data_IF_077456844992
#
_entry.id   IF_077456844992
#
_cell.length_a   1.000
_cell.length_b   1.000
_cell.length_c   1.000
_cell.angle_alpha   90.00
_cell.angle_beta   90.00
_cell.angle_gamma   90.00
#
_symmetry.space_group_name_H-M   'P 1'
#
loop_
_entity.id
_entity.type
_entity.pdbx_description
1 polymer ?
#
# COMPACT_ATOMS: atom_id res chain seq x y z
N UNK A 1 6.17 -26.02 18.34
CA UNK A 1 4.84 -26.54 17.83
C UNK A 1 4.56 -25.67 16.25
N UNK A 2 4.37 -24.65 16.40
CA UNK A 2 3.96 -24.11 15.33
C UNK A 2 5.23 -24.55 13.97
N UNK A 3 6.52 -23.72 14.23
CA UNK A 3 7.33 -24.00 13.80
C UNK A 3 8.01 -25.28 13.31
N UNK A 4 7.47 -26.74 14.28
CA UNK A 4 7.91 -27.64 13.91
C UNK A 4 6.82 -28.63 12.79
N UNK A 5 5.44 -28.01 12.94
CA UNK A 5 4.71 -27.98 11.73
C UNK A 5 5.09 -27.37 10.01
N UNK A 6 5.69 -26.13 10.60
CA UNK A 6 6.13 -25.72 9.25
C UNK A 6 7.21 -26.15 8.70
N UNK A 7 8.44 -26.57 9.42
CA UNK A 7 9.47 -27.64 9.57
C UNK A 7 9.39 -29.27 9.09
N UNK A 8 8.16 -29.47 9.05
CA UNK A 8 8.03 -30.92 9.13
C UNK A 8 6.59 -31.57 7.54
N UNK A 9 7.07 -30.39 6.66
CA UNK A 9 5.64 -30.45 5.59
C UNK A 9 5.40 -29.97 4.60
N UNK A 10 6.80 -28.74 4.50
CA UNK A 10 6.42 -27.68 2.89
C UNK A 10 7.17 -27.90 2.51
N UNK A 11 6.44 -28.48 1.33
CA UNK A 11 7.03 -28.42 -0.17
C UNK A 11 5.76 -27.99 -1.12
N UNK A 12 4.88 -27.68 -0.81
CA UNK A 12 3.20 -27.55 -0.98
C UNK A 12 2.86 -25.70 -0.96
N UNK A 13 2.16 -25.55 -2.04
CA UNK A 13 2.08 -23.82 -2.28
C UNK A 13 0.47 -24.10 -1.13
N UNK A 14 -0.11 -22.83 0.04
CA UNK A 14 -0.94 -23.04 0.89
C UNK A 14 -2.62 -22.27 0.15
N UNK A 15 -3.31 -22.65 0.48
CA UNK A 15 -4.60 -21.58 0.32
C UNK A 15 -5.38 -21.62 1.39
N UNK A 16 -5.50 -20.36 1.63
CA UNK A 16 -6.18 -19.88 2.89
C UNK A 16 -7.73 -20.47 2.78
N UNK A 17 -7.85 -21.43 3.68
CA UNK A 17 -9.26 -22.07 3.81
C UNK A 17 -10.09 -21.07 4.57
N UNK A 18 -10.02 -20.41 5.13
CA UNK A 18 -10.77 -18.81 5.49
C UNK A 18 -10.51 -17.86 4.20
N UNK A 19 -11.71 -17.41 3.61
CA UNK A 19 -11.92 -16.91 2.56
C UNK A 19 -11.21 -15.58 2.65
N UNK A 20 -10.50 -14.97 2.38
CA UNK A 20 -9.65 -13.97 2.62
C UNK A 20 -9.43 -12.86 1.32
N UNK A 21 -9.70 -11.78 1.54
CA UNK A 21 -9.65 -10.82 0.07
C UNK A 21 -8.49 -9.72 0.28
N UNK A 22 -7.49 -10.17 2.04
CA UNK A 22 -6.52 -9.38 1.71
C UNK A 22 -5.31 -10.42 1.12
N UNK A 23 -4.50 -9.32 1.00
CA UNK A 23 -3.19 -9.62 0.08
C UNK A 23 -2.40 -9.32 0.99
N UNK A 24 -0.82 -9.91 0.53
CA UNK A 24 0.50 -9.87 1.32
C UNK A 24 0.78 -8.56 1.41
N UNK A 25 1.20 -8.12 2.35
CA UNK A 25 2.33 -6.95 3.16
C UNK A 25 3.68 -6.51 2.74
N UNK A 26 4.24 -5.67 2.93
CA UNK A 26 5.54 -5.60 3.24
C UNK A 26 5.86 -6.14 4.17
N UNK A 27 7.62 -6.50 4.23
CA UNK A 27 7.56 -7.42 5.54
C UNK A 27 7.47 -5.85 6.76
N UNK A 28 8.29 -5.27 6.60
CA UNK A 28 8.12 -3.73 7.12
C UNK A 28 6.48 -3.54 7.86
N UNK A 29 5.68 -3.31 6.81
CA UNK A 29 4.16 -3.33 6.92
C UNK A 29 3.49 -3.88 8.06
N UNK A 30 3.57 -5.22 7.49
CA UNK A 30 3.19 -6.18 8.56
C UNK A 30 4.19 -6.45 9.70
N UNK A 31 4.91 -6.43 10.10
CA UNK A 31 5.80 -5.72 11.51
C UNK A 31 4.79 -5.00 12.30
N UNK A 32 4.82 -3.76 11.72
CA UNK A 32 4.34 -2.62 12.22
C UNK A 32 2.87 -3.40 12.92
N UNK A 33 1.92 -3.56 11.58
CA UNK A 33 0.59 -4.23 11.91
C UNK A 33 0.60 -4.78 13.02
N UNK A 34 1.35 -5.59 13.42
CA UNK A 34 1.16 -6.72 13.97
C UNK A 34 1.61 -6.13 15.39
N UNK A 35 2.85 -5.34 15.28
CA UNK A 35 3.13 -4.49 16.90
C UNK A 35 1.70 -3.69 17.29
N UNK A 36 0.86 -2.74 15.97
CA UNK A 36 0.20 -1.51 16.68
C UNK A 36 -1.36 -1.95 16.98
N UNK A 37 -1.42 -3.13 16.38
CA UNK A 37 -3.43 -3.39 15.71
C UNK A 37 -3.48 -4.09 17.12
N UNK A 38 -4.63 -3.66 17.66
CA UNK A 38 -5.37 -3.86 18.88
C UNK A 38 -5.55 -5.68 18.94
N UNK A 39 -5.72 -6.36 18.00
CA UNK A 39 -6.47 -6.93 16.98
C UNK A 39 -5.35 -7.81 17.21
N UNK A 40 -3.51 -7.57 16.83
CA UNK A 40 -2.64 -8.40 16.45
C UNK A 40 -1.37 -8.26 17.72
N UNK A 41 -1.36 -7.67 18.41
CA UNK A 41 -0.02 -7.18 19.35
C UNK A 41 -0.52 -7.39 20.92
N UNK A 42 -1.70 -8.03 21.20
CA UNK A 42 -2.05 -8.71 22.10
C UNK A 42 -1.79 -10.07 22.56
N UNK A 43 -1.90 -10.63 23.28
CA UNK A 43 -2.08 -12.15 23.96
C UNK A 43 -3.53 -12.08 24.19
N UNK A 44 -4.13 -11.27 24.36
CA UNK A 44 -5.71 -10.75 24.74
C UNK A 44 -6.58 -11.05 23.31
N UNK A 45 -5.90 -10.00 22.46
CA UNK A 45 -6.13 -10.25 20.85
C UNK A 45 -6.39 -11.66 20.67
N UNK A 46 -5.86 -12.58 20.95
CA UNK A 46 -5.71 -13.92 20.73
C UNK A 46 -6.34 -14.62 21.25
N UNK A 47 -7.18 -13.98 22.47
CA UNK A 47 -7.91 -15.22 23.63
C UNK A 47 -9.76 -15.30 23.44
N UNK A 48 -10.03 -16.28 24.08
CA UNK A 48 -11.42 -16.37 24.23
C UNK A 48 -11.47 -15.63 25.99
N UNK A 49 -11.00 -14.63 25.84
CA UNK A 49 -11.37 -14.15 26.97
C UNK A 49 -11.10 -12.50 26.84
N UNK A 50 -12.50 -11.73 27.51
CA UNK A 50 -12.45 -10.37 27.54
C UNK A 50 -10.94 -9.52 27.91
N UNK A 51 -11.17 -7.95 27.41
CA UNK A 51 -9.92 -6.87 27.48
C UNK A 51 -10.03 -5.71 28.36
N UNK A 52 -9.56 -5.63 29.51
CA UNK A 52 -9.74 -3.67 29.49
C UNK A 52 -8.54 -3.53 28.79
N UNK A 53 -8.72 -2.20 27.85
CA UNK A 53 -7.78 -1.76 27.43
C UNK A 53 -8.32 0.23 27.53
N UNK A 54 -7.26 0.52 28.14
CA UNK A 54 -7.81 2.49 28.38
C UNK A 54 -9.17 2.31 28.81
N UNK A 55 -10.30 1.72 29.67
CA UNK A 55 -11.28 2.02 30.18
C UNK A 55 -12.10 1.19 29.30
N UNK A 56 -12.07 0.57 27.66
CA UNK A 56 -13.06 0.26 26.83
C UNK A 56 -12.56 -1.40 27.32
N UNK A 57 -14.06 -1.91 27.47
CA UNK A 57 -14.55 -3.28 27.39
C UNK A 57 -14.20 -3.92 26.30
N UNK A 58 -13.35 -5.03 25.69
CA UNK A 58 -13.13 -5.25 24.54
C UNK A 58 -13.98 -6.94 24.78
N UNK A 59 -14.47 -6.76 23.89
CA UNK A 59 -15.11 -8.44 24.24
C UNK A 59 -14.66 -9.87 23.45
N UNK A 60 -14.40 -10.35 24.27
CA UNK A 60 -14.38 -12.15 24.06
C UNK A 60 -14.27 -11.97 22.15
N UNK A 61 -13.10 -12.79 21.54
CA UNK A 61 -13.13 -12.94 20.30
C UNK A 61 -12.68 -14.50 20.17
N UNK A 62 -12.51 -15.12 19.12
CA UNK A 62 -12.59 -16.60 18.93
C UNK A 62 -10.97 -17.11 19.02
N UNK A 63 -10.57 -17.75 20.09
CA UNK A 63 -9.27 -18.08 20.26
C UNK A 63 -8.36 -18.48 19.06
N UNK A 64 -7.28 -17.64 19.11
CA UNK A 64 -6.20 -17.83 17.80
C UNK A 64 -4.75 -17.73 18.74
N UNK A 65 -4.92 -19.20 19.04
CA UNK A 65 -3.32 -19.66 19.28
C UNK A 65 -2.20 -19.22 20.91
N UNK A 66 -1.57 -19.54 21.17
CA UNK A 66 -0.72 -18.96 22.31
C UNK A 66 0.13 -18.04 21.63
N UNK A 67 0.55 -17.93 20.45
CA UNK A 67 1.20 -16.98 19.81
C UNK A 67 0.81 -16.34 18.27
N UNK A 68 1.28 -15.27 18.05
CA UNK A 68 1.28 -15.11 16.29
C UNK A 68 2.20 -15.35 15.55
N UNK A 69 2.26 -14.90 14.86
CA UNK A 69 2.97 -15.78 13.73
C UNK A 69 2.98 -14.39 12.51
N UNK A 70 4.13 -14.05 11.87
CA UNK A 70 4.30 -13.31 10.79
C UNK A 70 4.67 -13.85 9.45
N UNK A 71 4.06 -14.67 8.44
CA UNK A 71 4.47 -15.63 7.48
C UNK A 71 4.98 -14.81 6.10
N UNK A 72 6.32 -15.13 5.16
CA UNK A 72 6.85 -14.70 4.54
C UNK A 72 6.56 -16.32 3.60
N UNK A 73 6.22 -15.31 2.82
CA UNK A 73 5.89 -16.48 1.05
C UNK A 73 6.96 -16.03 0.21
N UNK A 74 7.12 -17.06 -0.59
CA UNK A 74 8.03 -17.48 -1.96
C UNK A 74 7.20 -16.67 -2.83
N UNK A 75 5.67 -16.40 -2.67
CA UNK A 75 4.92 -15.77 -3.76
C UNK A 75 3.61 -15.88 -3.38
N UNK A 76 2.66 -15.08 -4.37
CA UNK A 76 1.66 -15.08 -4.16
C UNK A 76 0.62 -14.55 -5.26
N UNK A 77 -0.69 -15.74 -5.67
CA UNK A 77 -1.82 -15.58 -6.86
C UNK A 77 -2.67 -15.00 -6.50
N UNK A 78 -3.72 -14.15 -7.29
CA UNK A 78 -5.13 -13.96 -7.19
C UNK A 78 -5.76 -14.76 -7.98
N UNK A 79 -6.41 -15.61 -7.44
CA UNK A 79 -7.73 -16.52 -8.57
C UNK A 79 -8.94 -16.06 -7.90
N UNK A 80 -9.64 -16.59 -8.96
CA UNK A 80 -11.71 -16.24 -8.97
C UNK A 80 -11.34 -17.53 -8.21
N UNK A 81 -12.49 -17.49 -7.09
CA UNK A 81 -13.27 -18.90 -6.61
C UNK A 81 -14.51 -18.89 -6.48
N UNK A 82 -15.11 -19.91 -6.00
CA UNK A 82 -16.84 -20.07 -6.19
C UNK A 82 -17.31 -18.69 -5.14
N UNK A 83 -17.03 -18.32 -4.36
CA UNK A 83 -17.34 -17.08 -3.05
C UNK A 83 -16.55 -15.78 -3.42
N UNK A 84 -15.98 -15.49 -4.34
CA UNK A 84 -15.59 -14.31 -4.95
C UNK A 84 -13.85 -14.33 -5.38
N UNK A 85 -12.82 -13.04 -5.45
CA UNK A 85 -11.45 -12.84 -5.74
C UNK A 85 -10.98 -13.58 -4.35
N UNK A 86 -9.66 -14.68 -4.13
CA UNK A 86 -9.16 -15.06 -3.56
C UNK A 86 -7.42 -15.00 -3.72
N UNK A 87 -6.80 -14.95 -2.67
CA UNK A 87 -5.33 -14.74 -2.96
C UNK A 87 -4.98 -16.46 -2.41
N UNK A 88 -3.89 -17.35 -3.37
CA UNK A 88 -3.15 -18.21 -2.97
C UNK A 88 -2.37 -18.32 -2.73
N UNK A 89 -1.03 -18.04 -1.56
CA UNK A 89 0.29 -18.89 -1.27
C UNK A 89 0.75 -19.34 -1.75
N UNK A 90 2.03 -19.19 -2.34
CA UNK A 90 2.81 -19.91 -2.38
C UNK A 90 3.79 -20.93 -1.30
N UNK A 91 4.77 -21.08 -1.02
CA UNK A 91 5.63 -21.88 0.25
C UNK A 91 5.89 -21.12 0.69
N UNK A 92 5.83 -20.88 2.40
CA UNK A 92 6.37 -20.27 3.43
C UNK A 92 7.55 -20.24 3.69
N UNK A 93 8.49 -19.39 3.41
CA UNK A 93 9.67 -19.41 3.37
C UNK A 93 10.20 -19.07 5.03
N UNK A 94 9.62 -17.72 5.81
CA UNK A 94 10.01 -17.61 7.17
C UNK A 94 8.66 -17.51 7.62
N UNK A 95 9.15 -17.76 9.22
CA UNK A 95 8.17 -17.33 10.00
C UNK A 95 8.58 -16.42 11.48
N UNK A 96 8.25 -15.18 11.78
CA UNK A 96 8.61 -14.41 12.71
C UNK A 96 7.22 -14.92 13.81
N UNK A 97 7.64 -15.31 14.82
CA UNK A 97 6.73 -15.64 15.85
C UNK A 97 6.48 -14.70 17.19
N UNK A 98 5.72 -14.00 17.45
CA UNK A 98 6.14 -13.24 19.28
C UNK A 98 4.53 -13.25 20.19
N UNK A 99 4.63 -13.15 21.05
CA UNK A 99 3.85 -13.36 22.23
C UNK A 99 3.41 -11.55 22.27
N UNK A 100 3.84 -10.38 22.29
CA UNK A 100 3.33 -9.01 22.52
C UNK A 100 4.00 -8.48 20.75
N UNK A 101 3.10 -7.20 20.72
CA UNK A 101 3.96 -6.30 19.56
C UNK A 101 5.10 -6.13 19.92
N UNK A 102 5.29 -5.87 21.29
CA UNK A 102 6.71 -5.12 21.52
C UNK A 102 7.79 -6.44 21.56
N UNK A 103 7.57 -7.78 21.20
CA UNK A 103 8.26 -8.27 20.84
C UNK A 103 9.32 -8.19 19.87
N UNK A 104 8.50 -7.87 18.33
CA UNK A 104 8.83 -7.43 17.10
C UNK A 104 9.98 -5.87 17.15
N UNK A 105 10.66 -5.78 18.15
CA UNK A 105 10.54 -4.21 18.14
C UNK A 105 12.29 -4.46 17.57
N UNK A 106 13.00 -5.18 17.77
CA UNK A 106 14.31 -5.75 17.26
C UNK A 106 14.22 -6.15 15.69
N UNK A 107 13.16 -6.98 15.39
CA UNK A 107 13.12 -7.41 14.49
C UNK A 107 12.65 -5.88 13.06
N UNK A 108 11.72 -4.97 13.89
CA UNK A 108 11.47 -3.83 12.82
C UNK A 108 12.78 -2.98 13.27
N UNK A 109 13.69 -2.31 13.94
CA UNK A 109 14.66 -1.96 13.54
C UNK A 109 15.56 -2.53 12.74
N UNK A 110 16.05 -4.13 12.68
CA UNK A 110 16.97 -4.41 11.87
C UNK A 110 16.27 -4.61 10.39
N UNK A 111 14.94 -4.77 10.29
CA UNK A 111 14.32 -4.73 8.75
C UNK A 111 14.42 -3.15 8.39
N UNK A 112 14.40 -2.08 9.56
CA UNK A 112 14.31 -0.83 8.68
C UNK A 112 16.18 -0.39 8.08
N UNK A 113 17.17 -1.48 8.68
CA UNK A 113 18.37 -0.90 8.73
C UNK A 113 18.47 -1.67 7.05
N UNK A 114 17.83 -3.16 7.20
CA UNK A 114 18.25 -3.68 6.01
C UNK A 114 17.12 -3.29 5.03
N UNK A 115 16.54 -2.69 5.13
CA UNK A 115 15.36 -1.79 3.92
C UNK A 115 15.92 -0.59 3.37
N UNK A 116 17.25 -0.50 3.24
CA UNK A 116 17.96 0.27 2.00
C UNK A 116 16.74 0.07 1.04
N UNK A 117 16.25 1.24 0.56
CA UNK A 117 14.93 1.29 -0.35
C UNK A 117 15.27 0.54 -2.02
N UNK A 118 16.29 -0.09 -2.31
CA UNK A 118 17.05 -0.35 -3.09
C UNK A 118 16.19 -1.29 -4.08
N UNK A 119 15.76 -0.86 -5.03
CA UNK A 119 14.01 -1.11 -5.43
C UNK A 119 13.07 -0.47 -6.10
N UNK A 120 13.25 0.46 -4.67
CA UNK A 120 11.83 1.23 -4.44
C UNK A 120 12.30 2.48 -5.55
N UNK A 121 12.15 2.80 -6.82
CA UNK A 121 12.29 3.88 -7.56
C UNK A 121 12.20 5.04 -6.66
N UNK A 122 13.08 6.09 -6.99
CA UNK A 122 12.85 7.56 -6.12
C UNK A 122 11.54 8.20 -6.05
N UNK A 123 10.70 8.75 -4.86
CA UNK A 123 9.13 9.26 -5.55
C UNK A 123 9.59 10.23 -6.73
N UNK A 124 8.86 10.10 -7.35
CA UNK A 124 8.54 11.06 -8.41
C UNK A 124 8.63 12.37 -8.08
N UNK A 125 9.31 13.20 -8.97
CA UNK A 125 9.63 14.72 -8.62
C UNK A 125 8.23 15.30 -8.39
N UNK A 126 7.20 15.16 -9.13
CA UNK A 126 5.81 15.62 -8.68
C UNK A 126 5.03 15.35 -7.78
N UNK A 127 5.47 13.93 -6.78
CA UNK A 127 4.76 13.49 -6.22
C UNK A 127 5.06 13.73 -4.50
N UNK A 128 5.41 15.16 -4.73
CA UNK A 128 5.46 16.03 -2.98
C UNK A 128 4.38 16.62 -3.41
N UNK A 129 4.46 17.53 -1.45
CA UNK A 129 3.17 18.15 -0.80
C UNK A 129 2.33 19.35 -1.84
N UNK A 130 2.45 19.26 -3.09
CA UNK A 130 1.49 19.91 -4.35
C UNK A 130 1.22 19.11 -4.61
N UNK A 131 -0.59 18.67 -4.08
CA UNK A 131 -1.56 17.89 -4.82
C UNK A 131 -1.92 18.64 -5.91
N UNK A 132 -1.81 20.16 -6.40
CA UNK A 132 -2.11 20.53 -7.35
C UNK A 132 -0.59 19.95 -8.30
N UNK A 133 -0.27 20.53 -8.48
CA UNK A 133 1.18 19.70 -9.67
C UNK A 133 0.85 18.33 -9.18
N UNK A 134 0.80 17.67 -8.43
CA UNK A 134 0.84 15.88 -8.37
C UNK A 134 -0.80 15.84 -9.70
N UNK A 135 -2.17 16.46 -9.62
CA UNK A 135 -3.09 16.49 -10.53
C UNK A 135 -2.92 17.06 -11.93
N UNK A 136 -2.10 17.85 -11.97
CA UNK A 136 -1.74 18.70 -13.43
C UNK A 136 -0.85 17.57 -13.91
N UNK A 137 0.28 16.92 -13.32
CA UNK A 137 1.28 15.66 -13.93
C UNK A 137 0.04 14.83 -14.63
N UNK A 138 -0.27 14.37 -13.64
CA UNK A 138 -0.98 12.54 -14.02
C UNK A 138 -1.92 13.38 -15.41
N UNK A 139 -3.05 14.20 -14.75
CA UNK A 139 -3.74 15.05 -15.84
C UNK A 139 -3.10 15.15 -17.36
N UNK A 140 -1.82 15.50 -17.38
CA UNK A 140 -0.79 15.42 -18.63
C UNK A 140 -0.44 14.01 -19.13
N UNK A 141 -0.37 13.16 -18.13
CA UNK A 141 0.23 11.93 -18.31
C UNK A 141 -1.32 10.80 -19.23
N UNK A 142 -1.82 11.16 -18.45
CA UNK A 142 -3.48 10.37 -19.10
C UNK A 142 -3.97 10.96 -20.08
N UNK A 143 -3.56 12.32 -20.82
CA UNK A 143 -4.10 12.82 -21.94
C UNK A 143 -3.97 12.09 -23.48
N UNK A 144 -4.97 11.34 -24.25
CA UNK A 144 -4.70 10.62 -25.36
C UNK A 144 -4.44 11.71 -26.82
N UNK A 145 -3.90 11.39 -27.51
CA UNK A 145 -2.95 12.50 -28.78
C UNK A 145 -4.09 13.11 -29.07
N UNK A 146 -5.73 13.28 -29.65
CA UNK A 146 -6.08 13.75 -29.78
C UNK A 146 -6.64 14.93 -28.62
N UNK A 147 -6.85 14.75 -27.27
CA UNK A 147 -7.15 16.16 -26.31
C UNK A 147 -5.46 16.82 -26.24
N UNK A 148 -4.39 16.16 -26.32
CA UNK A 148 -3.46 17.13 -26.58
C UNK A 148 -3.87 18.18 -27.37
N UNK A 149 -3.85 17.51 -29.13
CA UNK A 149 -3.99 17.85 -30.17
C UNK A 149 -4.92 19.45 -30.17
N UNK A 150 -6.38 19.03 -29.57
CA UNK A 150 -6.93 20.39 -28.98
C UNK A 150 -6.42 21.28 -28.35
N UNK A 151 -5.72 20.78 -27.07
CA UNK A 151 -5.36 21.98 -26.51
C UNK A 151 -3.74 22.62 -26.96
N UNK A 152 -3.65 22.29 -27.92
CA UNK A 152 -2.64 22.94 -28.51
C UNK A 152 -3.34 23.91 -29.56
N UNK A 153 -4.19 23.18 -30.02
CA UNK A 153 -4.84 24.01 -31.02
C UNK A 153 -5.52 25.74 -30.41
N UNK A 154 -6.13 25.35 -29.40
CA UNK A 154 -6.53 26.34 -28.74
C UNK A 154 -6.01 27.49 -28.10
N UNK A 155 -4.05 26.71 -27.74
CA UNK A 155 -3.21 27.92 -27.49
C UNK A 155 -3.10 28.55 -28.36
N UNK A 156 -2.51 28.13 -29.23
CA UNK A 156 -2.39 28.70 -30.58
C UNK A 156 -3.71 29.75 -31.33
N UNK A 157 -4.41 29.54 -31.06
CA UNK A 157 -5.60 31.01 -31.54
C UNK A 157 -5.68 31.57 -30.71
N UNK A 158 -5.35 31.05 -29.02
CA UNK A 158 -5.61 32.24 -27.85
C UNK A 158 -4.28 33.36 -27.86
N UNK A 159 -2.70 32.26 -29.02
CA UNK A 159 -1.76 33.51 -28.95
C UNK A 159 -2.27 34.68 -30.05
N UNK A 160 -2.35 34.16 -31.46
CA UNK A 160 -3.25 34.60 -32.29
C UNK A 160 -3.85 35.74 -31.84
N UNK A 161 -4.92 35.54 -31.19
CA UNK A 161 -5.73 36.57 -31.12
C UNK A 161 -5.20 37.71 -30.22
N UNK A 162 -4.41 37.18 -29.14
CA UNK A 162 -3.59 38.39 -28.42
C UNK A 162 -2.57 39.22 -29.20
N UNK A 163 -1.68 38.62 -30.11
CA UNK A 163 -1.22 39.17 -31.45
C UNK A 163 -2.14 39.93 -32.23
N UNK A 164 -3.15 39.40 -32.39
CA UNK A 164 -4.05 40.80 -33.61
C UNK A 164 -4.67 41.98 -32.23
N UNK A 165 -5.04 41.77 -31.22
CA UNK A 165 -5.29 42.42 -30.33
C UNK A 165 -4.21 43.83 -29.61
N UNK A 166 -2.74 43.09 -29.98
CA UNK A 166 -1.40 43.90 -29.82
C UNK A 166 -1.42 44.69 -30.57
N UNK A 167 -1.68 44.48 -32.20
CA UNK A 167 -1.31 44.88 -33.59
C UNK A 167 -2.22 46.26 -33.61
N UNK A 168 -3.50 45.82 -33.31
CA UNK A 168 -5.05 46.96 -33.23
C UNK A 168 -4.67 47.84 -32.46
N UNK A 169 -4.28 47.86 -31.04
CA UNK A 169 -3.90 48.95 -30.58
C UNK A 169 -2.60 49.51 -30.44
N UNK A 170 -1.17 48.74 -30.90
CA UNK A 170 -0.44 49.64 -31.51
C UNK A 170 -1.06 50.96 -33.01
N UNK A 171 -1.81 49.64 -33.55
CA UNK A 171 -1.63 50.81 -34.64
C UNK A 171 -2.50 52.08 -34.67
N UNK A 172 -3.64 51.75 -33.88
CA UNK A 172 -4.20 52.80 -32.70
C UNK A 172 -3.98 54.18 -32.41
N UNK A 173 -2.76 53.76 -31.67
CA UNK A 173 -1.54 54.84 -31.08
C UNK A 173 -0.64 55.40 -32.47
N UNK A 174 -0.61 54.89 -33.49
CA UNK A 174 0.15 55.56 -34.19
C UNK A 174 -0.65 56.90 -35.14
N UNK A 175 -1.76 56.54 -35.16
CA UNK A 175 -3.15 56.85 -35.96
C UNK A 175 -3.49 58.38 -34.90
N UNK A 176 -2.56 58.54 -33.75
CA UNK A 176 -3.01 59.35 -33.09
C UNK A 176 -2.22 60.62 -32.49
#
# INVERSE_FOLDING_TARGET
MLAEVLAAGIGGKFQNAAPTQEGPGHRLCMIYSAMICPFLGGPEARRSQGADTYGEQIPRGEARGQKGGIVAYDGCEFRSTPVGPGVVYGHPLDLIEYERGEDLLDELERSLEDDTSAGIGSCPPWLLDDEAAVDAAFNRAMRGPEEEARIRADRRAAQERRKRQKQAKASRRRNR
#
